data_IF_938678498255
#
_entry.id   IF_938678498255
#
_cell.length_a   1.000
_cell.length_b   1.000
_cell.length_c   1.000
_cell.angle_alpha   90.00
_cell.angle_beta   90.00
_cell.angle_gamma   90.00
#
_symmetry.space_group_name_H-M   'P 1'
#
loop_
_entity.id
_entity.type
_entity.pdbx_description
1 polymer ?
#
# COMPACT_ATOMS: atom_id res chain seq x y z
N UNK A 1 77.94 45.26 9.78
CA UNK A 1 77.70 44.90 10.79
C UNK A 1 76.02 44.70 10.91
N UNK A 2 75.03 43.83 10.76
CA UNK A 2 75.19 42.51 11.99
C UNK A 2 75.43 41.34 10.85
N UNK A 3 75.66 40.12 11.17
CA UNK A 3 74.99 39.12 10.49
C UNK A 3 74.50 38.18 11.33
N UNK A 4 72.99 36.98 10.77
CA UNK A 4 73.20 35.46 11.14
C UNK A 4 71.86 35.28 10.28
N UNK A 5 72.23 34.38 9.38
CA UNK A 5 72.17 32.69 9.41
C UNK A 5 70.87 32.31 9.25
N UNK A 6 70.66 31.61 8.01
CA UNK A 6 69.68 29.93 8.38
C UNK A 6 69.21 29.72 8.72
N UNK A 7 67.96 28.73 8.59
CA UNK A 7 67.81 27.52 8.48
C UNK A 7 66.47 27.24 7.64
N UNK A 8 67.02 25.82 6.72
CA UNK A 8 65.87 25.18 6.16
C UNK A 8 65.46 24.18 6.85
N UNK A 9 63.85 24.52 6.95
CA UNK A 9 62.63 23.31 7.07
C UNK A 9 62.49 22.67 6.25
N UNK A 10 62.61 21.38 5.78
CA UNK A 10 62.01 20.91 4.57
C UNK A 10 61.65 19.40 5.56
N UNK A 11 60.19 19.94 5.71
CA UNK A 11 59.44 18.66 6.14
C UNK A 11 58.08 18.08 6.14
N UNK A 12 57.42 17.19 5.62
CA UNK A 12 56.50 16.24 5.62
C UNK A 12 55.06 16.59 4.57
N UNK A 13 55.42 15.88 3.23
CA UNK A 13 54.00 15.50 2.68
C UNK A 13 53.68 14.77 3.41
N UNK A 14 52.44 15.05 3.79
CA UNK A 14 51.43 14.22 4.69
C UNK A 14 50.48 13.74 3.41
N UNK A 15 51.12 12.56 2.72
CA UNK A 15 49.88 11.99 1.87
C UNK A 15 48.63 11.10 2.91
N UNK A 16 47.61 12.02 3.60
CA UNK A 16 46.87 11.68 3.87
C UNK A 16 46.10 10.84 2.78
N UNK A 17 46.48 9.47 2.97
CA UNK A 17 46.01 8.93 1.93
C UNK A 17 44.37 8.32 1.99
N UNK A 18 44.13 8.01 0.54
CA UNK A 18 42.89 7.39 0.28
C UNK A 18 42.26 6.84 1.30
N UNK A 19 41.18 7.49 2.46
CA UNK A 19 40.29 6.66 3.39
C UNK A 19 39.21 6.79 2.27
N UNK A 20 38.86 5.31 1.61
CA UNK A 20 37.53 5.08 1.13
C UNK A 20 36.84 5.20 2.12
N UNK A 21 36.06 6.48 1.61
CA UNK A 21 34.56 7.18 2.46
C UNK A 21 33.80 5.26 2.10
N UNK A 22 33.97 4.79 2.74
CA UNK A 22 32.72 3.80 3.56
C UNK A 22 31.71 4.25 3.42
N UNK A 23 30.75 4.45 2.14
CA UNK A 23 29.21 4.78 1.82
C UNK A 23 28.46 4.34 3.42
N UNK A 24 28.37 4.90 4.07
CA UNK A 24 27.83 4.44 5.49
C UNK A 24 26.66 3.68 4.66
N UNK A 25 26.68 2.10 5.33
CA UNK A 25 25.92 1.47 5.11
C UNK A 25 24.94 1.85 6.43
N UNK A 26 23.81 2.97 5.85
CA UNK A 26 22.57 3.10 6.18
C UNK A 26 21.94 1.45 6.69
N UNK A 27 21.77 1.45 8.22
CA UNK A 27 21.37 0.50 8.61
C UNK A 27 19.90 0.34 8.06
N UNK A 28 20.31 -1.16 6.96
CA UNK A 28 19.27 -1.41 6.20
C UNK A 28 18.23 -2.80 7.30
N UNK A 29 17.18 -1.72 8.05
CA UNK A 29 16.03 -2.31 9.09
C UNK A 29 14.99 -2.45 8.28
N UNK A 30 14.79 -3.33 7.53
CA UNK A 30 13.00 -3.79 6.94
C UNK A 30 12.21 -4.16 8.37
N UNK A 31 12.24 -3.40 8.93
CA UNK A 31 11.20 -3.85 10.05
C UNK A 31 10.61 -2.26 11.07
N UNK A 32 8.68 -2.23 10.29
CA UNK A 32 8.34 -1.44 11.11
C UNK A 32 7.07 -2.23 12.25
N UNK A 33 6.93 -1.91 12.97
CA UNK A 33 5.95 -2.37 14.28
C UNK A 33 4.42 -2.52 13.17
N UNK A 34 4.10 -2.13 12.18
CA UNK A 34 3.14 -2.29 11.67
C UNK A 34 3.56 -1.98 10.26
N UNK A 35 2.49 -2.53 9.10
CA UNK A 35 2.88 -2.50 7.61
C UNK A 35 2.67 -1.33 7.31
N UNK A 36 3.65 -1.08 6.50
CA UNK A 36 3.53 0.28 5.52
C UNK A 36 2.76 0.70 4.74
N UNK A 37 1.57 1.65 4.93
CA UNK A 37 0.93 1.98 4.26
C UNK A 37 1.40 2.88 2.86
N UNK A 38 1.11 2.11 1.81
CA UNK A 38 1.70 2.35 0.13
C UNK A 38 0.60 3.08 -0.54
N UNK A 39 0.94 3.81 -1.08
CA UNK A 39 -0.15 4.10 -2.25
C UNK A 39 -0.56 2.83 -3.70
N UNK A 40 -1.28 3.29 -4.49
CA UNK A 40 -2.06 2.56 -5.43
C UNK A 40 -0.43 2.78 -6.44
N UNK A 41 0.20 2.09 -7.34
CA UNK A 41 0.30 2.69 -8.77
C UNK A 41 -0.63 3.65 -9.18
N UNK A 42 0.23 4.94 -9.83
CA UNK A 42 -0.59 5.96 -10.95
C UNK A 42 -1.13 5.18 -11.92
N UNK A 43 -2.85 5.40 -11.94
CA UNK A 43 -3.07 5.40 -13.56
C UNK A 43 -4.22 6.55 -13.87
N UNK A 44 -4.76 6.99 -14.73
CA UNK A 44 -5.16 7.79 -15.59
C UNK A 44 -6.96 7.56 -15.28
N UNK A 45 -8.07 8.40 -14.85
CA UNK A 45 -8.76 8.04 -14.51
C UNK A 45 -10.06 9.17 -14.36
N UNK A 46 -11.41 8.92 -15.39
CA UNK A 46 -12.35 9.58 -15.02
C UNK A 46 -12.83 9.51 -13.77
N UNK A 47 -13.15 11.36 -13.30
CA UNK A 47 -13.47 11.86 -11.45
C UNK A 47 -14.56 10.91 -11.22
N UNK A 48 -13.67 9.53 -10.65
CA UNK A 48 -15.01 8.88 -9.33
C UNK A 48 -13.58 8.32 -8.41
N UNK A 49 -13.77 8.91 -7.15
CA UNK A 49 -11.98 9.04 -6.32
C UNK A 49 -11.92 7.59 -5.90
N UNK A 50 -12.90 6.93 -5.62
CA UNK A 50 -12.77 5.18 -4.75
C UNK A 50 -12.87 4.10 -5.90
N UNK A 51 -13.88 4.36 -6.68
CA UNK A 51 -13.65 2.92 -7.79
C UNK A 51 -13.05 2.09 -8.08
N UNK A 52 -12.35 3.09 -8.73
CA UNK A 52 -10.58 2.58 -8.95
C UNK A 52 -9.97 1.50 -8.11
N UNK A 53 -9.64 2.17 -7.25
CA UNK A 53 -8.79 1.06 -5.84
C UNK A 53 -9.57 0.07 -5.68
N UNK A 54 -11.06 0.03 -5.79
CA UNK A 54 -11.38 -1.01 -5.84
C UNK A 54 -11.59 -2.09 -6.76
N UNK A 55 -11.39 -1.99 -7.60
CA UNK A 55 -11.10 -2.67 -9.13
C UNK A 55 -9.66 -2.67 -9.20
N UNK A 56 -8.97 -2.48 -8.12
CA UNK A 56 -7.23 -2.93 -8.19
C UNK A 56 -7.15 -4.41 -7.00
N UNK A 57 -8.01 -3.96 -6.32
CA UNK A 57 -8.43 -4.64 -5.28
C UNK A 57 -8.96 -6.23 -5.99
N UNK A 58 -9.95 -5.68 -6.27
CA UNK A 58 -10.90 -7.11 -6.99
C UNK A 58 -9.98 -7.85 -8.10
N UNK A 59 -9.29 -6.88 -8.87
CA UNK A 59 -8.13 -8.10 -9.66
C UNK A 59 -6.40 -8.62 -8.89
N UNK A 60 -6.55 -7.96 -8.17
CA UNK A 60 -5.76 -8.81 -7.01
C UNK A 60 -6.12 -10.06 -6.46
N UNK A 61 -7.28 -10.20 -5.82
CA UNK A 61 -7.94 -11.40 -5.45
C UNK A 61 -8.05 -12.39 -6.83
N UNK A 62 -9.06 -11.92 -7.60
CA UNK A 62 -8.98 -13.14 -8.94
C UNK A 62 -7.34 -13.63 -9.38
N UNK A 63 -6.26 -12.70 -9.66
CA UNK A 63 -5.07 -13.21 -9.50
C UNK A 63 -4.52 -14.27 -8.83
N UNK A 64 -4.93 -13.85 -7.58
CA UNK A 64 -4.83 -15.12 -6.22
C UNK A 64 -5.69 -16.44 -6.65
N UNK A 65 -7.09 -16.20 -6.58
CA UNK A 65 -8.04 -16.68 -6.39
C UNK A 65 -7.53 -17.78 -7.78
N UNK A 66 -7.00 -17.21 -9.13
CA UNK A 66 -7.01 -17.98 -10.73
C UNK A 66 -5.18 -18.76 -10.24
N UNK A 67 -4.27 -18.46 -9.66
CA UNK A 67 -3.31 -19.01 -9.57
C UNK A 67 -3.86 -20.23 -8.61
N UNK A 68 -4.46 -19.93 -6.93
CA UNK A 68 -4.50 -21.19 -6.30
C UNK A 68 -5.85 -22.28 -7.20
N UNK A 69 -6.41 -21.90 -8.14
CA UNK A 69 -7.15 -22.75 -8.94
C UNK A 69 -6.59 -23.65 -9.90
N UNK A 70 -5.22 -23.29 -10.42
CA UNK A 70 -4.66 -24.04 -11.27
C UNK A 70 -4.76 -25.25 -11.64
N UNK A 71 -4.52 -25.91 -10.53
CA UNK A 71 -4.75 -27.28 -9.82
C UNK A 71 -6.47 -28.29 -10.28
N UNK A 72 -7.19 -27.49 -10.12
CA UNK A 72 -8.22 -27.79 -10.33
C UNK A 72 -9.21 -27.70 -11.50
N UNK A 73 -10.01 -28.63 -11.51
CA UNK A 73 -10.66 -28.84 -12.99
C UNK A 73 -11.58 -27.38 -12.98
N UNK A 74 -11.30 -27.05 -14.63
CA UNK A 74 -12.16 -25.86 -14.94
C UNK A 74 -13.80 -25.97 -14.97
N UNK A 75 -14.50 -24.89 -13.58
CA UNK A 75 -15.83 -25.45 -13.62
C UNK A 75 -15.72 -23.00 -13.34
N UNK A 76 -17.55 -22.71 -13.81
CA UNK A 76 -18.00 -21.84 -14.23
C UNK A 76 -17.43 -21.41 -12.12
N UNK A 77 -17.67 -19.88 -12.16
CA UNK A 77 -17.44 -19.63 -10.82
C UNK A 77 -19.26 -19.06 -10.60
N UNK A 78 -19.53 -18.84 -8.95
CA UNK A 78 -20.86 -18.30 -8.98
C UNK A 78 -20.86 -17.26 -8.13
N UNK A 79 -20.88 -15.98 -7.80
CA UNK A 79 -21.16 -15.01 -6.94
C UNK A 79 -22.32 -14.48 -6.76
N UNK A 80 -22.53 -14.77 -5.56
CA UNK A 80 -24.22 -14.37 -5.02
C UNK A 80 -24.49 -12.72 -5.11
N UNK A 81 -25.44 -12.55 -5.52
CA UNK A 81 -25.73 -11.34 -5.28
C UNK A 81 -25.52 -10.47 -3.77
N UNK A 82 -24.81 -9.34 -3.50
CA UNK A 82 -24.29 -8.88 -2.25
C UNK A 82 -25.85 -8.68 -1.24
N UNK A 83 -26.24 -8.32 0.10
CA UNK A 83 -27.19 -8.08 0.38
C UNK A 83 -27.57 -6.67 0.63
N UNK A 84 -28.83 -6.34 -0.10
CA UNK A 84 -28.93 -4.77 0.58
C UNK A 84 -28.32 -4.11 1.21
N UNK A 85 -28.22 -4.31 2.62
CA UNK A 85 -27.70 -4.15 3.51
C UNK A 85 -25.56 -3.93 3.50
N UNK A 86 -25.62 -4.34 2.36
CA UNK A 86 -24.06 -4.87 2.39
C UNK A 86 -23.52 -3.02 2.21
N UNK A 87 -22.12 -2.91 2.26
CA UNK A 87 -21.72 -1.41 2.10
C UNK A 87 -21.37 -1.37 0.60
N UNK A 88 -21.28 0.31 0.49
CA UNK A 88 -20.51 0.28 -1.18
C UNK A 88 -19.43 -0.11 -1.75
N UNK A 89 -18.74 -0.29 -0.76
CA UNK A 89 -17.26 -1.43 -1.08
C UNK A 89 -17.80 -2.87 -1.64
N UNK A 90 -18.54 -3.42 -1.01
CA UNK A 90 -18.38 -4.81 -0.59
C UNK A 90 -19.72 -5.12 -2.38
N UNK A 91 -20.38 -4.64 -2.13
CA UNK A 91 -21.30 -4.22 -3.77
C UNK A 91 -20.53 -3.99 -4.93
N UNK A 92 -19.51 -2.97 -4.67
CA UNK A 92 -18.77 -2.73 -6.02
C UNK A 92 -17.42 -4.04 -5.87
N UNK A 93 -17.02 -4.43 -4.67
CA UNK A 93 -16.08 -5.88 -4.96
C UNK A 93 -16.70 -6.42 -5.58
N UNK A 94 -17.94 -7.14 -5.46
CA UNK A 94 -18.79 -8.69 -6.00
C UNK A 94 -18.67 -8.02 -7.60
N UNK A 95 -19.17 -7.06 -7.92
CA UNK A 95 -19.47 -6.85 -9.60
C UNK A 95 -18.19 -6.32 -10.21
N UNK A 96 -16.94 -5.98 -9.25
CA UNK A 96 -16.00 -5.73 -9.85
C UNK A 96 -15.22 -7.41 -10.47
N UNK A 97 -15.04 -7.77 -9.18
CA UNK A 97 -14.68 -9.39 -9.40
C UNK A 97 -15.23 -10.38 -10.31
N UNK A 98 -16.56 -10.32 -10.54
CA UNK A 98 -16.81 -10.82 -11.78
C UNK A 98 -16.51 -10.19 -12.42
N UNK A 99 -16.40 -9.06 -13.03
CA UNK A 99 -16.05 -8.46 -14.02
C UNK A 99 -14.63 -9.00 -14.09
N UNK A 100 -13.46 -8.85 -13.57
CA UNK A 100 -12.35 -9.49 -13.65
C UNK A 100 -12.22 -10.58 -14.31
N UNK A 101 -12.54 -11.78 -13.16
CA UNK A 101 -13.06 -12.98 -13.67
C UNK A 101 -13.44 -13.52 -15.22
N UNK A 102 -14.12 -12.42 -15.36
CA UNK A 102 -14.81 -12.68 -17.08
C UNK A 102 -14.04 -11.95 -17.95
N UNK A 103 -13.25 -11.13 -17.45
CA UNK A 103 -11.82 -10.20 -18.38
C UNK A 103 -10.95 -11.46 -18.35
N UNK A 104 -10.60 -11.99 -17.74
CA UNK A 104 -9.58 -13.21 -17.87
C UNK A 104 -9.97 -14.41 -18.27
N UNK A 105 -11.06 -14.34 -18.63
CA UNK A 105 -11.38 -15.87 -19.50
C UNK A 105 -12.39 -16.86 -18.54
N UNK A 106 -12.55 -16.63 -17.53
CA UNK A 106 -13.48 -17.45 -16.44
C UNK A 106 -14.90 -17.13 -16.46
N UNK A 107 -15.28 -18.43 -16.76
CA UNK A 107 -17.22 -18.52 -17.00
C UNK A 107 -17.56 -17.74 -15.46
N UNK A 108 -18.52 -16.74 -15.60
CA UNK A 108 -19.70 -16.91 -14.08
C UNK A 108 -20.99 -17.11 -14.29
N UNK A 109 -21.11 -17.89 -13.73
CA UNK A 109 -22.96 -18.32 -13.40
C UNK A 109 -23.13 -17.07 -12.64
N UNK A 110 -24.95 -16.94 -13.75
CA UNK A 110 -26.14 -16.29 -12.90
C UNK A 110 -26.72 -17.19 -11.74
N UNK A 111 -26.69 -18.93 -11.91
CA UNK A 111 -27.01 -19.67 -10.83
C UNK A 111 -25.65 -20.75 -10.22
N UNK A 112 -26.36 -20.88 -9.27
CA UNK A 112 -25.42 -21.53 -8.47
C UNK A 112 -25.08 -23.19 -8.44
N UNK A 113 -26.35 -23.98 -9.73
CA UNK A 113 -26.14 -25.22 -9.78
C UNK A 113 -25.06 -25.23 -11.07
N UNK A 114 -24.17 -26.40 -10.59
CA UNK A 114 -23.09 -26.96 -11.30
C UNK A 114 -21.90 -26.06 -11.11
N UNK A 115 -21.66 -24.94 -10.17
CA UNK A 115 -20.93 -23.92 -10.15
C UNK A 115 -19.82 -23.26 -8.88
N UNK A 116 -19.00 -23.74 -8.98
CA UNK A 116 -18.14 -23.25 -7.77
C UNK A 116 -18.38 -21.86 -6.72
N UNK A 117 -18.95 -22.09 -5.85
CA UNK A 117 -19.53 -20.42 -5.03
C UNK A 117 -18.09 -20.12 -4.51
N UNK A 118 -18.35 -18.32 -4.66
CA UNK A 118 -17.48 -17.69 -4.47
C UNK A 118 -18.04 -16.59 -3.36
N UNK A 119 -17.74 -16.92 -2.02
CA UNK A 119 -17.71 -16.02 -0.81
C UNK A 119 -16.94 -15.32 -0.34
N UNK A 120 -17.21 -14.22 -0.52
CA UNK A 120 -16.26 -12.78 -0.37
C UNK A 120 -17.16 -11.90 0.85
N UNK A 121 -16.16 -12.28 2.17
CA UNK A 121 -16.30 -11.32 3.76
C UNK A 121 -15.44 -10.89 3.60
N UNK A 122 -16.02 -9.26 4.01
CA UNK A 122 -15.18 -8.25 4.71
C UNK A 122 -15.28 -7.98 5.85
N UNK A 123 -14.37 -7.30 6.99
CA UNK A 123 -13.92 -7.44 8.08
C UNK A 123 -13.29 -6.40 8.77
N UNK A 124 -13.49 -5.11 9.13
CA UNK A 124 -12.95 -3.80 9.04
C UNK A 124 -12.64 -3.93 10.83
N UNK A 125 -11.34 -3.62 11.07
CA UNK A 125 -10.76 -3.08 12.21
C UNK A 125 -10.23 -2.00 12.70
N UNK A 126 -10.15 -1.32 13.45
CA UNK A 126 -10.23 0.22 13.86
C UNK A 126 -9.14 0.18 15.06
N UNK A 127 -8.08 0.24 14.83
CA UNK A 127 -7.04 0.47 15.96
C UNK A 127 -6.58 1.73 16.77
N UNK A 128 -6.22 1.58 17.60
CA UNK A 128 -5.77 3.50 18.66
C UNK A 128 -5.10 3.94 16.98
N UNK A 129 -4.98 5.58 17.50
CA UNK A 129 -4.25 6.41 16.79
C UNK A 129 -2.73 6.37 17.31
N UNK A 130 -1.91 6.83 16.51
CA UNK A 130 -0.48 7.15 16.68
C UNK A 130 0.31 6.06 16.82
N UNK A 131 -0.05 5.10 15.54
CA UNK A 131 0.90 4.21 15.61
C UNK A 131 1.90 4.72 14.52
N UNK A 132 3.61 4.40 15.14
CA UNK A 132 5.03 4.51 14.43
C UNK A 132 4.76 3.88 13.02
N UNK A 133 4.76 4.52 11.68
CA UNK A 133 5.77 3.80 10.59
C UNK A 133 6.79 3.91 10.29
N UNK A 134 7.51 3.21 10.31
CA UNK A 134 8.72 3.36 9.89
C UNK A 134 8.93 2.86 8.35
N UNK A 135 8.92 3.70 7.84
CA UNK A 135 9.17 4.40 5.98
C UNK A 135 10.22 3.91 5.71
N UNK A 136 10.61 2.55 4.92
CA UNK A 136 12.46 2.48 4.99
C UNK A 136 12.53 3.32 3.28
N UNK A 137 13.80 3.37 3.60
CA UNK A 137 14.10 4.35 2.64
C UNK A 137 15.10 3.32 1.33
N UNK A 138 14.97 2.14 1.54
CA UNK A 138 16.13 1.07 0.21
C UNK A 138 15.54 0.61 -0.65
N UNK A 139 14.72 0.86 -1.33
CA UNK A 139 14.06 0.44 -2.64
C UNK A 139 15.08 1.64 -4.02
N UNK A 140 16.06 1.07 -3.94
CA UNK A 140 16.95 1.97 -5.05
C UNK A 140 15.93 2.08 -6.42
N UNK A 141 15.84 3.68 -6.61
CA UNK A 141 14.96 3.45 -8.33
C UNK A 141 15.76 2.92 -9.36
N UNK A 142 15.57 2.37 -10.45
CA UNK A 142 16.31 2.20 -11.77
C UNK A 142 17.25 3.51 -12.06
N UNK A 143 16.25 4.89 -11.71
CA UNK A 143 17.47 6.05 -12.12
C UNK A 143 18.56 6.23 -11.15
N UNK A 144 18.55 5.90 -9.83
CA UNK A 144 19.17 6.06 -8.40
C UNK A 144 20.29 4.59 -8.78
N UNK A 145 20.04 3.69 -9.49
CA UNK A 145 20.66 2.74 -9.74
C UNK A 145 21.58 3.15 -10.78
N UNK A 146 21.75 3.50 -11.96
CA UNK A 146 22.00 4.24 -13.12
C UNK A 146 23.17 5.19 -12.94
N UNK A 147 22.46 5.96 -11.85
CA UNK A 147 23.07 7.28 -11.39
C UNK A 147 24.37 6.77 -10.57
N UNK A 148 24.21 5.98 -9.96
CA UNK A 148 25.31 5.58 -8.92
C UNK A 148 26.58 5.22 -9.65
N UNK A 149 26.06 4.00 -10.79
CA UNK A 149 26.95 3.69 -11.60
C UNK A 149 27.22 4.56 -12.63
N UNK A 150 27.14 5.23 -13.08
CA UNK A 150 27.64 6.75 -13.66
C UNK A 150 28.78 7.80 -12.60
N UNK A 151 28.57 7.48 -11.32
CA UNK A 151 29.04 8.84 -10.57
C UNK A 151 30.25 7.64 -9.86
N UNK A 152 30.55 5.96 -10.11
CA UNK A 152 31.85 5.41 -9.55
C UNK A 152 32.78 5.52 -11.18
N UNK A 153 32.31 6.77 -12.06
CA UNK A 153 33.35 6.33 -13.16
C UNK A 153 33.67 8.20 -13.77
N UNK A 154 33.23 8.72 -12.48
CA UNK A 154 33.31 10.64 -13.19
C UNK A 154 33.73 11.78 -12.04
N UNK A 155 34.30 12.49 -11.99
CA UNK A 155 34.52 13.57 -10.88
C UNK A 155 33.36 14.34 -11.29
N UNK A 156 32.21 14.59 -11.54
CA UNK A 156 30.81 15.40 -11.53
C UNK A 156 29.79 14.26 -10.75
N UNK A 157 30.63 13.49 -9.71
CA UNK A 157 29.41 12.76 -8.63
C UNK A 157 28.67 13.54 -7.83
N UNK A 158 28.98 14.75 -7.31
CA UNK A 158 28.16 15.25 -6.40
C UNK A 158 27.17 16.10 -6.88
N UNK A 159 26.87 16.57 -8.09
CA UNK A 159 25.49 16.69 -8.87
C UNK A 159 25.11 15.50 -9.19
N UNK A 160 25.46 14.79 -9.76
CA UNK A 160 24.86 12.84 -9.84
C UNK A 160 24.32 12.50 -8.70
N UNK A 161 24.99 12.48 -7.68
CA UNK A 161 24.79 12.16 -6.09
C UNK A 161 23.45 13.19 -5.37
N UNK A 162 23.28 14.42 -5.62
CA UNK A 162 21.92 15.11 -5.49
C UNK A 162 21.25 15.18 -6.49
N UNK A 163 21.23 14.62 -7.64
CA UNK A 163 20.00 14.15 -8.65
C UNK A 163 19.45 12.58 -8.28
N UNK A 164 20.11 11.24 -7.33
CA UNK A 164 19.93 10.88 -7.15
C UNK A 164 18.78 10.56 -5.23
N UNK A 165 19.36 11.35 -4.78
CA UNK A 165 18.89 11.84 -3.91
C UNK A 165 17.18 11.96 -4.02
N UNK A 166 17.48 13.08 -4.84
CA UNK A 166 15.90 14.04 -4.69
C UNK A 166 15.36 13.04 -5.30
N UNK A 167 15.41 12.25 -7.06
CA UNK A 167 14.76 11.02 -7.26
C UNK A 167 13.99 10.11 -6.12
N UNK A 168 15.05 9.42 -5.37
CA UNK A 168 14.79 8.60 -3.63
C UNK A 168 13.79 9.06 -3.01
N UNK A 169 13.98 10.44 -2.90
CA UNK A 169 12.99 11.10 -2.10
C UNK A 169 12.02 11.36 -2.44
N UNK A 170 11.89 11.83 -4.05
CA UNK A 170 9.88 11.75 -4.37
C UNK A 170 9.86 10.78 -4.80
N UNK A 171 10.54 9.39 -5.16
CA UNK A 171 9.84 8.27 -4.90
C UNK A 171 9.26 7.41 -4.05
N UNK A 172 10.13 7.54 -2.64
CA UNK A 172 9.26 7.28 -1.66
C UNK A 172 8.07 8.93 -1.03
N UNK A 173 8.41 9.39 -1.35
CA UNK A 173 6.93 10.51 -1.00
C UNK A 173 5.82 9.77 -1.59
N UNK A 174 5.90 9.79 -3.47
CA UNK A 174 4.97 8.95 -3.85
C UNK A 174 4.64 7.28 -3.65
N UNK A 175 5.39 6.85 -3.10
CA UNK A 175 5.16 5.17 -3.02
C UNK A 175 4.29 4.98 -1.66
N UNK A 176 4.85 5.56 -0.84
CA UNK A 176 4.42 5.91 0.61
C UNK A 176 2.95 6.75 0.81
N UNK A 177 1.67 6.35 1.25
CA UNK A 177 1.05 6.99 2.09
C UNK A 177 1.65 8.40 2.97
N UNK A 178 1.14 9.50 2.76
CA UNK A 178 1.26 10.88 3.61
C UNK A 178 0.69 10.48 4.88
N UNK A 179 0.81 11.18 5.57
CA UNK A 179 0.25 11.40 7.36
C UNK A 179 0.50 10.16 8.05
N UNK A 180 -0.17 9.38 9.38
CA UNK A 180 0.06 9.06 10.27
C UNK A 180 -0.41 7.59 9.69
N UNK A 181 -0.30 6.22 10.48
CA UNK A 181 -0.85 5.65 10.17
C UNK A 181 -2.27 5.29 10.09
N UNK A 182 -3.02 5.10 8.86
CA UNK A 182 -4.41 4.69 8.82
C UNK A 182 -4.86 3.93 10.33
N UNK A 183 -5.62 4.32 10.94
CA UNK A 183 -6.48 3.61 12.25
C UNK A 183 -7.40 2.69 11.58
N UNK A 184 -7.57 2.72 10.66
CA UNK A 184 -8.52 1.32 9.97
C UNK A 184 -7.97 0.48 8.98
N UNK A 185 -8.41 -0.84 9.06
CA UNK A 185 -7.73 -2.25 7.88
C UNK A 185 -9.17 -2.93 8.01
N UNK A 186 -9.16 -3.35 6.90
CA UNK A 186 -9.63 -4.37 6.11
C UNK A 186 -9.18 -5.78 5.91
N UNK A 187 -10.13 -6.65 6.18
CA UNK A 187 -9.30 -8.16 6.13
C UNK A 187 -10.52 -8.83 4.83
N UNK A 188 -10.06 -8.67 3.78
CA UNK A 188 -10.89 -9.67 2.49
C UNK A 188 -10.45 -10.78 2.66
N UNK A 189 -11.63 -11.61 2.61
CA UNK A 189 -11.61 -12.95 2.65
C UNK A 189 -12.15 -13.45 1.52
N UNK A 190 -11.73 -14.41 0.15
CA UNK A 190 -12.82 -14.66 -0.42
C UNK A 190 -12.06 -16.06 -0.60
N UNK A 191 -13.59 -17.03 -0.62
CA UNK A 191 -13.21 -18.20 -0.71
C UNK A 191 -13.94 -18.91 -1.99
N UNK A 192 -13.16 -19.97 -2.82
CA UNK A 192 -14.34 -20.81 -3.67
C UNK A 192 -14.40 -22.64 -3.26
N UNK A 193 -15.77 -22.63 -3.10
CA UNK A 193 -16.20 -23.96 -2.49
C UNK A 193 -16.67 -24.72 -3.62
N UNK A 194 -17.29 -26.01 -3.10
CA UNK A 194 -18.58 -26.66 -3.39
C UNK A 194 -19.19 -26.95 -2.15
N UNK A 195 -20.26 -27.60 -1.80
CA UNK A 195 -20.85 -28.33 -1.05
C UNK A 195 -19.75 -29.18 0.30
N UNK A 196 -18.99 -29.48 -0.24
CA UNK A 196 -18.25 -30.23 0.77
C UNK A 196 -16.37 -29.84 0.91
N UNK A 197 -16.07 -28.57 0.24
CA UNK A 197 -14.74 -28.59 0.58
C UNK A 197 -14.34 -27.38 -0.60
N UNK A 198 -13.18 -26.47 -0.13
CA UNK A 198 -12.57 -25.24 -0.56
C UNK A 198 -11.83 -25.99 -1.67
N UNK A 199 -11.50 -24.97 -2.75
CA UNK A 199 -10.47 -25.25 -3.95
C UNK A 199 -9.67 -24.38 -3.67
N UNK A 200 -10.07 -22.95 -3.38
CA UNK A 200 -8.92 -21.61 -2.87
C UNK A 200 -9.59 -21.09 -1.78
N UNK A 201 -8.71 -20.44 -1.23
CA UNK A 201 -9.55 -19.55 -0.32
C UNK A 201 -8.14 -18.86 0.31
N UNK A 202 -8.85 -17.15 -0.40
CA UNK A 202 -7.15 -16.12 0.13
C UNK A 202 -7.66 -15.06 1.35
N UNK A 203 -6.99 -14.85 2.16
CA UNK A 203 -7.51 -13.74 2.54
C UNK A 203 -6.08 -12.22 2.63
N UNK A 204 -6.50 -11.02 2.27
CA UNK A 204 -5.76 -10.05 2.32
C UNK A 204 -6.02 -9.04 3.13
N UNK A 205 -5.24 -8.20 3.52
CA UNK A 205 -5.30 -6.90 4.42
C UNK A 205 -5.22 -5.90 3.40
N UNK A 206 -5.93 -4.91 4.17
CA UNK A 206 -6.10 -3.63 3.43
C UNK A 206 -5.96 -1.83 4.20
N UNK A 207 -5.24 -1.46 4.18
CA UNK A 207 -5.22 0.01 4.86
C UNK A 207 -6.80 1.16 4.66
N UNK A 208 -7.50 1.26 5.03
CA UNK A 208 -8.71 2.01 4.55
C UNK A 208 -8.25 3.84 4.71
N UNK A 209 -8.30 4.41 4.04
CA UNK A 209 -8.32 6.28 4.88
C UNK A 209 -9.38 6.23 5.52
N UNK A 210 -8.82 6.92 6.97
CA UNK A 210 -10.07 7.06 7.82
C UNK A 210 -11.15 8.48 7.64
N UNK A 211 -11.12 8.83 6.65
CA UNK A 211 -12.14 9.83 6.06
C UNK A 211 -13.28 9.11 5.26
N UNK A 212 -12.64 7.85 4.78
CA UNK A 212 -13.64 7.25 3.21
C UNK A 212 -14.40 5.88 4.79
N UNK A 213 -14.36 5.63 5.65
CA UNK A 213 -14.65 4.51 6.74
C UNK A 213 -15.87 4.17 6.23
N UNK A 214 -16.67 5.47 5.91
CA UNK A 214 -18.28 4.97 5.98
C UNK A 214 -18.87 3.92 4.46
N UNK A 215 -17.51 4.66 3.30
CA UNK A 215 -17.48 3.50 2.39
C UNK A 215 -17.50 1.93 2.41
N UNK A 216 -17.07 2.26 3.46
CA UNK A 216 -17.19 0.73 3.83
C UNK A 216 -18.00 -0.09 5.03
N UNK A 217 -18.88 0.47 5.08
CA UNK A 217 -20.02 0.59 6.48
C UNK A 217 -19.58 0.10 7.79
N UNK A 218 -18.34 1.16 7.82
CA UNK A 218 -18.13 1.48 8.84
C UNK A 218 -18.32 2.71 9.31
N UNK A 219 -19.25 2.99 10.82
CA UNK A 219 -19.68 4.21 11.04
C UNK A 219 -18.34 4.87 11.20
N UNK A 220 -18.92 6.47 11.68
CA UNK A 220 -17.96 7.65 11.59
C UNK A 220 -18.10 7.87 13.32
N UNK A 221 -16.54 7.76 13.69
CA UNK A 221 -16.19 8.09 14.83
C UNK A 221 -17.22 9.85 15.24
N UNK A 222 -18.40 9.52 15.99
CA UNK A 222 -19.08 10.40 16.70
C UNK A 222 -18.36 11.05 17.96
N UNK A 223 -17.87 12.49 17.55
CA UNK A 223 -17.25 13.31 18.75
C UNK A 223 -17.83 12.92 19.99
N UNK A 224 -17.23 12.78 21.33
CA UNK A 224 -18.06 12.53 22.12
C UNK A 224 -18.99 13.49 23.04
N UNK A 225 -19.13 15.05 22.49
CA UNK A 225 -19.71 15.85 22.23
C UNK A 225 -20.80 15.89 21.81
N UNK A 226 -20.59 15.20 20.51
CA UNK A 226 -22.64 15.18 19.68
C UNK A 226 -23.08 14.05 20.30
N UNK A 227 -22.79 13.26 21.22
CA UNK A 227 -23.20 12.11 21.62
C UNK A 227 -24.07 12.48 22.81
N UNK A 228 -23.84 14.12 23.29
CA UNK A 228 -24.65 14.38 24.67
C UNK A 228 -25.69 15.26 23.71
N UNK A 229 -25.77 15.66 23.03
CA UNK A 229 -27.33 16.53 22.20
C UNK A 229 -28.77 15.49 22.26
N UNK A 230 -29.01 15.34 23.15
CA UNK A 230 -30.39 15.21 23.42
C UNK A 230 -31.42 16.01 22.65
N UNK A 231 -32.30 15.60 22.08
CA UNK A 231 -32.80 16.78 21.48
C UNK A 231 -34.25 16.39 21.55
N UNK A 232 -34.65 17.29 23.06
CA UNK A 232 -35.71 17.26 23.32
C UNK A 232 -37.06 17.81 22.24
N UNK A 233 -38.00 17.37 22.28
CA UNK A 233 -38.99 17.80 21.64
C UNK A 233 -40.46 18.12 23.09
N UNK A 234 -40.25 19.64 22.65
CA UNK A 234 -40.99 20.07 23.68
C UNK A 234 -42.60 20.17 23.05
N UNK A 235 -43.25 19.42 23.72
CA UNK A 235 -44.52 19.16 23.44
C UNK A 235 -45.15 20.34 24.41
N UNK A 236 -46.19 21.46 23.49
CA UNK A 236 -46.48 22.29 24.13
C UNK A 236 -48.37 21.68 24.83
N UNK A 237 -48.55 21.63 25.96
CA UNK A 237 -50.30 21.22 26.07
C UNK A 237 -50.82 22.50 25.83
N UNK A 238 -52.06 22.13 24.56
CA UNK A 238 -53.20 23.18 24.47
C UNK A 238 -54.35 22.54 25.80
#
# INVERSE_FOLDING_TARGET
MVTKTAAILISGALLAGCAGQQVPQIPHTPYSPVPVASNFPTSNQYTLQAAAHWGVIAQHIEKGLAADLKKSPPRPFYIAEPSPQASPFQRALAAQLVSALVRDGHIVSRTPAGSLKVDIDVQAYTFAPGRAQFRYPGEPTVLTAGVLALTLLEPVAGLLAGVAAIDTYQYQHAKFAAGDTPQTELLVTVSVSDQYRYYARNSTAYYVADSDRTLYGIAPDVPAEAKLMKTYKVKGDQ
#
